data_IF_581623476265
#
_entry.id   IF_581623476265
#
_cell.length_a   1.000
_cell.length_b   1.000
_cell.length_c   1.000
_cell.angle_alpha   90.00
_cell.angle_beta   90.00
_cell.angle_gamma   90.00
#
_symmetry.space_group_name_H-M   'P 1'
#
loop_
_entity.id
_entity.type
_entity.pdbx_description
1 polymer ?
#
# COMPACT_ATOMS: atom_id res chain seq x y z
N UNK A 1 20.39 7.67 -2.10
CA UNK A 1 19.47 7.95 -0.80
C UNK A 1 18.97 7.31 0.13
N UNK A 2 18.19 5.62 -0.40
CA UNK A 2 17.88 4.66 0.78
C UNK A 2 19.39 4.38 1.47
N UNK A 3 20.43 3.71 0.31
CA UNK A 3 21.96 3.15 1.08
C UNK A 3 22.78 4.54 1.79
N UNK A 4 22.26 5.61 1.58
CA UNK A 4 23.52 6.65 2.40
C UNK A 4 22.69 6.80 3.66
N UNK A 5 20.92 7.20 3.89
CA UNK A 5 20.32 7.00 5.16
C UNK A 5 20.61 6.07 5.90
N UNK A 6 20.91 4.81 5.38
CA UNK A 6 21.05 3.08 5.85
C UNK A 6 23.04 3.30 6.73
N UNK A 7 23.34 3.68 5.84
CA UNK A 7 25.12 3.92 5.70
C UNK A 7 25.17 5.25 6.88
N UNK A 8 24.54 6.05 6.89
CA UNK A 8 24.74 7.06 7.86
C UNK A 8 24.37 6.84 9.42
N UNK A 9 22.84 5.64 10.02
CA UNK A 9 22.61 5.05 10.84
C UNK A 9 23.49 4.29 11.39
N UNK A 10 24.01 2.99 10.09
CA UNK A 10 25.15 2.55 10.75
C UNK A 10 26.66 3.22 11.57
N UNK A 11 27.05 4.22 10.70
CA UNK A 11 28.27 4.45 11.08
C UNK A 11 27.82 5.43 12.14
N UNK A 12 26.50 6.14 12.64
CA UNK A 12 26.39 6.75 13.90
C UNK A 12 26.30 5.60 14.99
N UNK A 13 26.70 4.12 14.51
CA UNK A 13 25.88 3.52 15.78
C UNK A 13 24.48 2.82 16.29
N UNK A 14 23.59 3.63 15.32
CA UNK A 14 22.21 3.52 15.65
C UNK A 14 21.78 2.06 15.26
N UNK A 15 22.62 1.51 14.04
CA UNK A 15 21.95 0.03 13.87
C UNK A 15 23.48 -0.09 12.98
N UNK A 16 23.82 -1.56 12.93
CA UNK A 16 24.44 -2.56 12.04
C UNK A 16 23.96 -2.70 10.67
N UNK A 17 24.53 -3.34 9.40
CA UNK A 17 24.25 -3.70 8.07
C UNK A 17 22.96 -4.22 8.08
N UNK A 18 23.14 -5.51 9.68
CA UNK A 18 21.76 -6.28 9.07
C UNK A 18 20.28 -5.53 9.68
N UNK A 19 20.11 -4.36 10.43
CA UNK A 19 19.38 -3.44 11.42
C UNK A 19 19.15 -2.41 10.84
N UNK A 20 19.10 -2.09 9.40
CA UNK A 20 19.33 -0.50 9.24
C UNK A 20 18.16 -0.24 8.49
N UNK A 21 17.30 0.85 9.46
CA UNK A 21 16.27 0.92 9.25
C UNK A 21 14.93 0.05 9.78
N UNK A 22 14.66 -0.60 8.40
CA UNK A 22 13.72 -1.43 8.57
C UNK A 22 14.00 -2.70 9.15
N UNK A 23 13.29 -3.28 9.43
CA UNK A 23 13.10 -4.55 9.65
C UNK A 23 13.06 -5.30 8.43
N UNK A 24 12.78 -4.91 7.54
CA UNK A 24 12.74 -5.74 5.91
C UNK A 24 14.21 -5.08 5.37
N UNK A 25 14.95 -5.97 5.38
CA UNK A 25 16.56 -5.81 4.89
C UNK A 25 16.12 -6.03 3.48
N UNK A 26 17.04 -5.13 2.77
CA UNK A 26 17.19 -5.14 1.39
C UNK A 26 17.55 -6.77 0.53
N UNK A 27 17.21 -7.55 -0.28
CA UNK A 27 18.31 -8.77 -1.04
C UNK A 27 18.16 -9.73 0.17
N UNK A 28 17.40 -9.69 0.95
CA UNK A 28 17.05 -10.76 2.30
C UNK A 28 16.53 -12.06 1.63
N UNK A 29 17.40 -13.01 0.90
CA UNK A 29 16.55 -14.67 0.78
C UNK A 29 14.83 -14.70 1.61
N UNK A 30 14.03 -14.83 0.97
CA UNK A 30 12.99 -15.70 1.85
C UNK A 30 12.53 -14.89 2.88
N UNK A 31 12.76 -13.85 2.96
CA UNK A 31 12.04 -12.83 4.19
C UNK A 31 10.97 -11.44 3.54
N UNK A 32 10.77 -11.84 2.15
CA UNK A 32 10.20 -10.81 1.63
C UNK A 32 10.58 -9.31 1.87
N UNK A 33 12.03 -9.03 1.85
CA UNK A 33 13.07 -7.70 2.59
C UNK A 33 12.97 -6.50 2.04
N UNK A 34 12.50 -6.52 0.97
CA UNK A 34 13.07 -4.68 -0.22
C UNK A 34 11.68 -4.59 -0.78
N UNK A 35 11.14 -5.22 -0.27
CA UNK A 35 9.07 -4.16 -1.51
C UNK A 35 9.12 -3.01 -1.07
N UNK A 36 9.85 -2.52 0.13
CA UNK A 36 9.28 -0.93 0.41
C UNK A 36 10.83 -0.36 -0.05
N UNK A 37 11.71 -0.78 -0.06
CA UNK A 37 12.84 -0.10 -0.92
C UNK A 37 12.51 0.36 -2.17
N UNK A 38 12.52 -1.21 -3.31
CA UNK A 38 11.71 -0.81 -4.67
C UNK A 38 10.31 0.10 -5.07
N UNK A 39 9.56 -0.08 -3.99
CA UNK A 39 7.92 1.08 -3.85
C UNK A 39 8.69 2.44 -4.45
N UNK A 40 9.77 2.71 -2.94
CA UNK A 40 9.85 4.35 -2.79
C UNK A 40 10.91 4.45 -3.94
N UNK A 41 11.75 3.78 -4.69
CA UNK A 41 12.25 4.23 -6.02
C UNK A 41 11.69 4.19 -7.23
N UNK A 42 10.40 3.39 -7.71
CA UNK A 42 9.69 3.40 -8.22
C UNK A 42 8.66 4.91 -7.83
N UNK A 43 8.35 5.47 -6.94
CA UNK A 43 7.48 6.40 -6.15
C UNK A 43 8.77 7.63 -6.51
N UNK A 44 9.99 7.82 -6.30
CA UNK A 44 10.98 8.99 -6.36
C UNK A 44 10.95 8.43 -8.34
N UNK A 45 11.00 7.56 -9.02
CA UNK A 45 10.93 7.81 -10.67
C UNK A 45 9.82 7.90 -11.38
N UNK A 46 8.78 7.87 -10.54
CA UNK A 46 7.59 8.63 -11.17
C UNK A 46 7.06 10.39 -10.78
N UNK A 47 8.23 10.52 -9.92
CA UNK A 47 8.19 11.70 -9.69
C UNK A 47 8.37 13.18 -11.18
N UNK A 48 9.70 12.33 -11.60
CA UNK A 48 9.86 12.60 -12.73
C UNK A 48 9.34 12.24 -14.05
N UNK A 49 8.84 11.31 -14.14
CA UNK A 49 8.19 10.36 -15.01
C UNK A 49 6.70 9.64 -15.10
N UNK A 50 5.71 10.63 -14.57
CA UNK A 50 4.47 10.77 -13.83
C UNK A 50 3.33 9.91 -14.85
N UNK A 51 3.86 10.29 -16.32
CA UNK A 51 2.85 9.50 -17.82
C UNK A 51 3.55 8.20 -17.64
N UNK A 52 3.95 7.50 -16.95
CA UNK A 52 4.22 6.42 -16.88
C UNK A 52 4.01 5.77 -15.54
N UNK A 53 3.06 6.22 -14.84
CA UNK A 53 2.64 5.92 -13.81
C UNK A 53 1.87 3.97 -13.55
N UNK A 54 1.08 4.34 -14.86
CA UNK A 54 0.08 3.38 -15.14
C UNK A 54 0.80 2.59 -16.42
N UNK A 55 1.87 2.23 -16.20
CA UNK A 55 2.30 1.20 -17.26
C UNK A 55 2.64 -0.54 -17.03
N UNK A 56 3.24 -1.00 -17.22
CA UNK A 56 3.62 -2.55 -16.64
C UNK A 56 3.39 -2.99 -15.28
N UNK A 57 3.58 -2.06 -14.64
CA UNK A 57 3.38 -2.44 -12.63
C UNK A 57 1.93 -2.30 -12.64
N UNK A 58 1.19 -1.42 -13.42
CA UNK A 58 -0.33 -1.42 -12.65
C UNK A 58 -0.94 -2.94 -13.02
N UNK A 59 -0.97 -3.64 -13.86
CA UNK A 59 -1.51 -4.99 -13.85
C UNK A 59 -0.97 -5.89 -13.34
N UNK A 60 0.51 -5.73 -12.53
CA UNK A 60 0.73 -6.58 -11.35
C UNK A 60 0.30 -6.32 -10.10
N UNK A 61 -0.01 -4.81 -9.97
CA UNK A 61 -1.13 -4.19 -9.39
C UNK A 61 -2.25 -4.50 -8.98
N UNK A 62 -3.23 -4.66 -10.11
CA UNK A 62 -4.50 -5.30 -9.93
C UNK A 62 -4.64 -6.47 -10.10
N UNK A 63 -3.47 -7.58 -10.45
CA UNK A 63 -3.96 -8.85 -9.53
C UNK A 63 -3.55 -9.01 -8.32
N UNK A 64 -2.68 -8.27 -7.22
CA UNK A 64 -2.34 -8.63 -6.20
C UNK A 64 -2.88 -7.57 -4.99
N UNK A 65 -3.47 -6.32 -5.38
CA UNK A 65 -3.64 -5.67 -4.31
C UNK A 65 -4.30 -6.03 -3.02
N UNK A 66 -4.65 -7.15 -3.56
CA UNK A 66 -5.23 -8.06 -1.67
C UNK A 66 -4.38 -8.64 -1.27
N UNK A 67 -3.05 -8.50 -2.01
CA UNK A 67 -1.86 -8.83 -0.69
C UNK A 67 -1.07 -7.68 0.46
N UNK A 68 -0.62 -7.98 1.12
CA UNK A 68 0.07 -7.05 2.12
C UNK A 68 1.00 -6.20 1.09
N UNK A 69 1.01 -5.13 1.84
CA UNK A 69 1.81 -3.89 0.44
C UNK A 69 3.02 -4.33 0.60
N UNK A 70 3.90 -5.27 1.14
CA UNK A 70 5.29 -5.51 1.51
C UNK A 70 5.67 -7.04 0.77
N UNK A 71 4.24 -7.35 0.32
CA UNK A 71 4.44 -8.81 -0.47
C UNK A 71 5.68 -8.91 -1.94
N UNK A 72 6.17 -9.86 -1.70
CA UNK A 72 7.38 -9.76 -3.15
C UNK A 72 6.89 -9.46 -4.13
N UNK A 73 5.72 -9.75 -4.77
CA UNK A 73 4.86 -9.17 -5.99
C UNK A 73 4.74 -7.80 -5.80
N UNK A 74 4.91 -7.32 -5.32
CA UNK A 74 4.32 -5.87 -4.82
C UNK A 74 5.43 -4.92 -4.63
N UNK A 75 6.77 -5.87 -5.09
CA UNK A 75 7.88 -4.44 -4.73
C UNK A 75 7.70 -3.49 -5.54
N UNK A 76 7.89 -4.00 -6.93
CA UNK A 76 7.68 -2.68 -7.89
C UNK A 76 6.48 -2.15 -8.00
N UNK A 77 5.10 -2.75 -7.84
CA UNK A 77 3.60 -2.10 -7.95
C UNK A 77 3.12 -1.59 -6.73
N UNK A 78 3.44 -1.39 -5.77
CA UNK A 78 3.05 -1.05 -4.42
C UNK A 78 3.11 0.70 -4.13
N UNK A 79 3.87 0.93 -4.92
CA UNK A 79 4.05 2.53 -4.78
C UNK A 79 3.04 3.34 -4.57
N UNK A 80 1.70 2.96 -4.88
CA UNK A 80 0.25 4.09 -4.46
C UNK A 80 0.42 4.80 -2.83
N UNK A 81 0.64 3.80 -1.80
CA UNK A 81 1.16 4.53 -0.75
C UNK A 81 1.64 5.28 -0.16
N UNK A 82 2.90 5.95 -0.67
CA UNK A 82 3.49 7.17 -1.20
C UNK A 82 3.20 7.92 -1.65
N UNK A 83 2.28 8.07 -2.90
CA UNK A 83 1.30 9.34 -2.94
C UNK A 83 0.23 9.44 -2.39
N UNK A 84 -0.11 8.71 -1.42
CA UNK A 84 -1.19 8.82 -0.57
C UNK A 84 -0.66 9.70 0.61
N UNK A 85 0.65 9.22 1.32
CA UNK A 85 1.51 10.00 2.40
C UNK A 85 1.23 11.29 1.87
N UNK A 86 1.80 11.32 0.31
CA UNK A 86 2.39 12.72 0.14
C UNK A 86 1.48 13.58 -0.05
N UNK A 87 0.31 13.21 -0.35
CA UNK A 87 -0.69 13.97 -0.13
C UNK A 87 -1.17 14.70 1.19
N UNK A 88 -1.25 13.99 2.11
CA UNK A 88 -1.64 14.04 3.33
C UNK A 88 -0.38 15.06 4.25
N UNK A 89 0.79 14.54 3.84
CA UNK A 89 1.84 14.96 5.17
C UNK A 89 2.56 15.94 4.05
N UNK A 90 2.68 15.87 2.23
CA UNK A 90 3.69 16.68 1.79
C UNK A 90 4.88 15.89 1.24
N UNK A 91 5.77 15.69 0.16
CA UNK A 91 6.57 15.09 -0.27
C UNK A 91 7.51 14.67 0.49
N UNK A 92 7.87 15.13 1.63
CA UNK A 92 8.89 14.71 2.77
C UNK A 92 8.51 13.51 3.09
N UNK A 93 7.24 12.95 3.70
CA UNK A 93 7.04 12.11 4.17
C UNK A 93 7.47 10.74 4.20
N UNK A 94 8.17 10.76 2.83
CA UNK A 94 8.74 9.21 2.49
C UNK A 94 9.94 9.43 2.82
N UNK A 95 10.79 10.89 2.71
CA UNK A 95 12.41 10.98 3.43
C UNK A 95 11.81 10.84 5.04
N UNK A 96 10.92 11.44 5.46
CA UNK A 96 11.06 11.07 7.17
C UNK A 96 10.60 9.61 7.32
N UNK A 97 10.04 8.95 6.84
CA UNK A 97 9.82 7.63 7.63
C UNK A 97 11.38 6.75 7.15
N UNK A 98 11.90 7.32 6.20
CA UNK A 98 13.66 6.47 6.07
C UNK A 98 14.68 7.10 6.99
N UNK A 99 14.62 8.47 6.88
CA UNK A 99 15.39 8.90 7.63
C UNK A 99 15.28 8.91 9.64
N UNK A 100 14.01 8.65 10.10
CA UNK A 100 13.64 8.47 11.48
C UNK A 100 13.10 7.25 11.72
N UNK A 101 13.09 6.35 10.62
CA UNK A 101 12.96 5.04 11.05
C UNK A 101 13.93 4.51 12.24
N UNK A 102 13.54 3.45 13.06
CA UNK A 102 14.41 3.10 14.13
C UNK A 102 14.47 1.29 14.41
N UNK A 103 15.27 0.57 14.48
CA UNK A 103 15.10 -0.61 14.48
C UNK A 103 14.10 -1.26 15.62
N UNK A 104 13.44 -2.00 15.64
CA UNK A 104 13.39 -3.18 14.41
C UNK A 104 11.63 -2.43 14.01
N UNK A 105 11.57 -1.39 13.89
CA UNK A 105 10.36 -0.89 13.15
C UNK A 105 10.21 -0.88 11.38
N UNK A 106 9.25 -1.24 11.28
CA UNK A 106 8.85 -1.83 10.24
C UNK A 106 8.59 -0.19 9.02
N UNK A 107 8.22 -0.04 7.75
CA UNK A 107 7.75 1.33 7.37
C UNK A 107 6.71 1.87 8.27
N UNK A 108 5.48 0.65 8.30
CA UNK A 108 4.56 1.55 8.70
C UNK A 108 4.39 1.31 10.58
N UNK A 109 5.20 1.20 11.03
CA UNK A 109 5.38 1.40 11.93
C UNK A 109 5.74 2.47 12.56
N UNK A 110 7.03 3.19 11.96
CA UNK A 110 7.69 4.03 11.95
C UNK A 110 6.66 5.44 11.15
N UNK A 111 5.80 4.85 10.35
CA UNK A 111 4.71 5.90 10.19
C UNK A 111 3.60 6.04 10.80
N UNK A 112 3.29 5.13 11.61
CA UNK A 112 2.34 4.93 13.11
C UNK A 112 2.73 5.79 13.51
N UNK A 113 3.78 5.95 14.37
CA UNK A 113 4.66 6.86 15.15
C UNK A 113 5.02 8.42 14.86
N UNK A 114 5.22 8.60 13.40
CA UNK A 114 5.42 9.91 12.70
C UNK A 114 4.05 10.42 12.77
N UNK A 115 3.24 9.90 12.58
CA UNK A 115 2.01 11.12 11.82
C UNK A 115 0.60 10.26 12.13
N UNK A 116 1.06 9.28 12.96
CA UNK A 116 -0.52 8.87 13.51
C UNK A 116 -0.73 8.99 15.34
N UNK A 117 0.32 9.76 15.59
CA UNK A 117 0.38 9.85 17.48
C UNK A 117 0.91 8.38 17.88
N UNK A 118 1.46 7.87 17.25
CA UNK A 118 1.44 6.09 18.06
C UNK A 118 0.09 4.95 18.08
N UNK A 119 -0.77 5.80 17.94
CA UNK A 119 -2.20 4.82 17.37
C UNK A 119 -2.50 3.83 16.81
N UNK A 120 -2.44 3.02 16.80
CA UNK A 120 -2.90 1.96 15.86
C UNK A 120 -4.70 2.01 15.19
N UNK A 121 -5.12 2.73 16.14
CA UNK A 121 -6.59 2.43 15.38
C UNK A 121 -6.26 4.15 13.94
N UNK A 122 -5.75 4.74 14.55
CA UNK A 122 -5.80 5.90 13.73
C UNK A 122 -4.70 5.56 12.11
N UNK A 123 -3.53 4.62 12.56
CA UNK A 123 -3.56 3.56 11.11
C UNK A 123 -4.00 3.17 10.54
N UNK A 124 -5.40 2.45 11.05
CA UNK A 124 -6.50 1.81 10.52
C UNK A 124 -6.72 2.53 9.59
N UNK A 125 -7.82 3.55 10.59
CA UNK A 125 -7.77 4.66 9.65
C UNK A 125 -7.38 5.19 8.16
N UNK A 126 -6.00 5.61 8.17
CA UNK A 126 -5.39 6.02 6.91
C UNK A 126 -5.35 4.68 6.07
N UNK A 127 -5.01 3.39 6.90
CA UNK A 127 -4.91 2.39 5.36
C UNK A 127 -6.37 2.40 4.70
N UNK A 128 -7.15 2.57 5.33
CA UNK A 128 -8.66 2.64 5.03
C UNK A 128 -8.87 3.64 3.70
N UNK A 129 -8.79 4.86 4.34
CA UNK A 129 -8.48 6.17 3.78
C UNK A 129 -7.77 5.67 2.18
N UNK A 130 -5.88 5.37 2.51
CA UNK A 130 -5.88 5.10 1.28
C UNK A 130 -6.69 4.09 0.51
N UNK A 131 -6.96 2.56 1.52
CA UNK A 131 -7.99 2.04 0.21
C UNK A 131 -9.50 2.64 -0.75
N UNK A 132 -10.05 3.18 0.09
CA UNK A 132 -11.02 4.11 -0.87
C UNK A 132 -10.55 4.88 -2.00
N UNK A 133 -9.01 5.81 -1.48
CA UNK A 133 -8.84 6.30 -2.37
C UNK A 133 -7.88 5.71 -3.60
N UNK A 134 -7.97 4.19 -4.04
CA UNK A 134 -7.03 3.40 -4.66
C UNK A 134 -8.67 2.92 -5.70
N UNK A 135 -9.54 2.70 -5.12
CA UNK A 135 -11.06 2.28 -5.63
C UNK A 135 -10.89 3.09 -7.49
N UNK A 136 -10.41 4.38 -7.23
CA UNK A 136 -10.58 5.18 -8.87
C UNK A 136 -8.88 6.15 -9.30
N UNK A 137 -8.49 5.91 -7.99
CA UNK A 137 -6.87 6.09 -7.73
C UNK A 137 -7.24 7.64 -8.05
N UNK A 138 -7.86 8.16 -7.14
CA UNK A 138 -8.27 9.68 -6.27
C UNK A 138 -6.94 9.98 -5.42
N UNK A 139 -5.68 10.32 -6.31
CA UNK A 139 -4.84 11.68 -5.42
C UNK A 139 -4.22 12.13 -6.40
N UNK A 140 -3.52 13.60 -5.56
CA UNK A 140 -3.35 14.02 -6.94
C UNK A 140 -2.95 14.42 -7.87
N UNK A 141 -1.25 13.88 -7.44
CA UNK A 141 -1.21 13.96 -9.15
C UNK A 141 -1.49 12.97 -9.99
N UNK A 142 -1.38 11.43 -8.95
CA UNK A 142 -1.81 10.24 -9.92
C UNK A 142 -3.44 10.24 -10.42
N UNK A 143 -4.43 11.04 -10.11
CA UNK A 143 -5.31 11.34 -10.95
C UNK A 143 -5.46 12.20 -12.18
N UNK A 144 -4.18 12.64 -12.53
CA UNK A 144 -3.78 13.20 -13.73
C UNK A 144 -3.79 11.78 -15.00
N UNK A 145 -3.42 11.04 -14.52
CA UNK A 145 -2.61 10.44 -15.35
C UNK A 145 -3.72 8.81 -15.31
N UNK A 146 -4.71 8.60 -14.73
CA UNK A 146 -5.63 7.51 -14.80
C UNK A 146 -6.28 7.42 -16.01
N UNK A 147 -6.23 6.05 -16.45
CA UNK A 147 -6.93 6.10 -17.70
C UNK A 147 -8.02 4.84 -17.10
N UNK A 148 -9.27 4.91 -18.26
CA UNK A 148 -10.44 4.22 -18.20
C UNK A 148 -9.77 2.94 -17.75
N UNK A 149 -9.05 2.05 -18.38
CA UNK A 149 -8.37 0.72 -18.25
C UNK A 149 -7.82 0.39 -16.92
N UNK A 150 -7.39 1.69 -16.15
CA UNK A 150 -6.79 1.34 -14.92
C UNK A 150 -8.18 1.21 -13.89
N UNK A 151 -9.24 1.49 -13.95
CA UNK A 151 -9.59 1.54 -12.95
C UNK A 151 -10.63 0.28 -12.91
N UNK A 152 -10.47 -0.21 -14.20
CA UNK A 152 -11.21 -1.51 -14.12
C UNK A 152 -10.38 -2.65 -13.23
N UNK A 153 -10.35 -3.32 -11.92
CA UNK A 153 -10.17 -4.19 -11.43
C UNK A 153 -11.25 -4.17 -10.19
N UNK A 154 -11.52 -5.11 -9.95
CA UNK A 154 -12.64 -6.13 -8.39
C UNK A 154 -12.28 -7.27 -7.94
N UNK A 155 -12.60 -7.37 -7.04
CA UNK A 155 -12.50 -8.82 -6.40
C UNK A 155 -13.54 -9.80 -7.11
N UNK A 156 -13.16 -11.21 -7.28
CA UNK A 156 -13.93 -11.78 -7.54
C UNK A 156 -15.07 -12.27 -6.54
N UNK A 157 -16.02 -12.65 -6.87
CA UNK A 157 -16.83 -12.74 -5.79
C UNK A 157 -17.36 -14.47 -6.38
N UNK A 158 -17.76 -15.30 -5.30
CA UNK A 158 -18.73 -16.93 -6.16
C UNK A 158 -19.49 -16.47 -4.98
N UNK A 159 -20.82 -17.35 -5.53
CA UNK A 159 -21.84 -17.41 -4.90
C UNK A 159 -21.88 -18.29 -3.61
N UNK A 160 -22.18 -18.22 -2.12
CA UNK A 160 -22.14 -19.06 -1.24
C UNK A 160 -23.68 -19.48 -1.07
N UNK A 161 -24.15 -20.26 -0.40
CA UNK A 161 -25.59 -20.98 0.25
C UNK A 161 -26.26 -19.93 0.85
N UNK A 162 -27.61 -20.12 0.82
CA UNK A 162 -28.36 -18.70 1.36
C UNK A 162 -27.51 -17.44 1.08
N UNK A 163 -27.90 -17.13 -0.04
CA UNK A 163 -27.43 -16.03 -1.10
C UNK A 163 -26.81 -14.88 -0.53
N UNK A 164 -25.36 -15.73 0.27
CA UNK A 164 -24.35 -14.50 0.26
C UNK A 164 -23.33 -15.11 -0.70
N UNK A 165 -22.60 -14.35 -0.84
CA UNK A 165 -21.04 -14.23 -1.62
C UNK A 165 -20.26 -14.06 -0.89
N UNK A 166 -18.75 -14.74 -1.17
CA UNK A 166 -17.66 -14.99 -0.42
C UNK A 166 -16.71 -14.28 -1.68
N UNK A 167 -15.32 -13.82 -0.98
CA UNK A 167 -14.36 -13.87 -1.58
C UNK A 167 -13.56 -15.29 -1.96
N UNK A 168 -13.15 -15.56 -3.27
CA UNK A 168 -11.94 -16.36 -2.94
C UNK A 168 -10.73 -16.46 -2.06
N UNK A 169 -10.35 -18.16 -1.60
CA UNK A 169 -9.50 -17.83 -0.47
C UNK A 169 -8.16 -17.28 -1.12
N UNK A 170 -7.48 -17.44 -2.70
CA UNK A 170 -6.43 -16.85 -3.38
C UNK A 170 -6.85 -15.05 -3.36
N UNK A 171 -7.90 -14.57 -2.65
CA UNK A 171 -7.90 -13.21 -2.76
C UNK A 171 -8.21 -12.76 -1.62
N UNK A 172 -8.02 -13.41 -0.56
CA UNK A 172 -8.60 -13.16 1.25
C UNK A 172 -7.50 -12.19 1.29
N UNK A 173 -7.80 -10.86 1.88
CA UNK A 173 -7.03 -9.82 2.13
C UNK A 173 -5.99 -10.00 3.29
N UNK A 174 -4.25 -10.18 2.72
CA UNK A 174 -3.51 -9.58 3.41
C UNK A 174 -3.34 -8.60 4.43
N UNK A 175 -2.59 -8.27 5.71
CA UNK A 175 -2.68 -7.32 6.57
C UNK A 175 -2.85 -5.89 6.39
N UNK A 176 -2.33 -5.49 4.99
CA UNK A 176 -2.71 -4.33 4.39
C UNK A 176 -3.53 -4.23 2.92
N UNK A 177 -3.87 -5.47 2.65
CA UNK A 177 -4.47 -6.09 1.38
C UNK A 177 -6.09 -5.41 1.77
N UNK A 178 -6.52 -5.47 0.50
CA UNK A 178 -8.36 -5.12 0.62
C UNK A 178 -8.86 -5.31 -0.54
N UNK A 179 -10.14 -5.30 -0.38
CA UNK A 179 -10.76 -6.07 -1.92
C UNK A 179 -11.95 -5.10 -2.20
N UNK A 180 -12.24 -4.94 -3.59
CA UNK A 180 -12.98 -3.83 -4.17
C UNK A 180 -14.42 -4.72 -4.58
N UNK A 181 -15.15 -4.73 -3.64
CA UNK A 181 -16.92 -5.37 -4.30
C UNK A 181 -17.75 -4.55 -4.85
N UNK A 182 -17.89 -4.88 -6.09
CA UNK A 182 -18.59 -3.66 -6.93
C UNK A 182 -20.49 -3.85 -6.54
N UNK A 183 -20.89 -3.48 -6.10
CA UNK A 183 -22.30 -3.20 -5.80
C UNK A 183 -23.17 -2.48 -6.85
N UNK A 184 -24.26 -3.59 -7.06
CA UNK A 184 -25.71 -3.01 -7.85
C UNK A 184 -26.53 -2.33 -7.12
N UNK A 185 -26.41 -1.18 -7.45
CA UNK A 185 -27.14 0.36 -7.65
C UNK A 185 -28.34 -0.06 -7.83
N UNK A 186 -29.36 0.15 -7.26
CA UNK A 186 -30.64 0.32 -7.44
C UNK A 186 -30.98 1.85 -7.72
N UNK A 187 -32.26 1.86 -8.49
CA UNK A 187 -32.75 3.06 -8.69
C UNK A 187 -32.77 4.20 -7.60
N UNK A 188 -32.67 5.24 -7.75
CA UNK A 188 -32.31 6.43 -6.96
C UNK A 188 -33.78 6.17 -5.79
N UNK A 189 -33.22 6.33 -4.45
CA UNK A 189 -34.39 6.20 -3.27
C UNK A 189 -34.46 4.77 -2.84
N UNK A 190 -33.65 3.56 -3.64
CA UNK A 190 -33.54 2.96 -2.96
C UNK A 190 -32.71 2.52 -1.67
N UNK A 191 -32.57 2.07 -0.50
CA UNK A 191 -31.01 1.58 0.13
C UNK A 191 -30.46 0.43 -0.04
N UNK A 192 -29.46 0.23 -0.20
CA UNK A 192 -28.61 -0.81 -0.33
C UNK A 192 -27.79 -0.78 1.53
N UNK A 193 -28.15 -2.42 1.72
CA UNK A 193 -27.49 -2.94 3.16
C UNK A 193 -26.82 -3.56 2.62
N UNK A 194 -25.41 -3.74 2.83
CA UNK A 194 -24.66 -4.63 2.98
C UNK A 194 -24.12 -4.97 4.45
N UNK A 195 -24.28 -6.58 4.35
CA UNK A 195 -23.90 -7.17 5.92
C UNK A 195 -22.87 -7.85 5.49
N UNK A 196 -21.22 -8.03 6.14
CA UNK A 196 -20.36 -8.29 6.12
C UNK A 196 -20.08 -9.38 7.40
N UNK A 197 -19.47 -10.46 7.09
CA UNK A 197 -19.22 -11.10 7.74
C UNK A 197 -17.61 -11.75 7.67
N UNK A 198 -16.78 -12.04 8.86
CA UNK A 198 -15.29 -12.42 8.37
C UNK A 198 -15.97 -13.51 8.63
N UNK A 199 -14.86 -14.49 8.03
CA UNK A 199 -14.84 -15.86 8.54
C UNK A 199 -13.52 -15.74 9.72
N UNK A 200 -13.90 -16.99 10.90
CA UNK A 200 -12.67 -17.05 11.47
C UNK A 200 -12.13 -17.91 11.24
#
# INVERSE_FOLDING_TARGET
FQYQVSCDKMLNGEADFSQVGFRYGYGSSGEGGNGFWEQCAQWQSFQDYPAELFGYHVDVWKANYHRHFNHEWMRYASYWLQYYWAQKHGVDVVGNVWTQSRYPEDPLMTYQRLYCNNDLQTLYTELYGYATRMVTYDMDVVRNYVTETACNYTTKMYDAAGGYYQVGYASCPGTTGFNIIPLNVPEAGTTVKANFAGLA
#
